data_IF_547317321004
#
_entry.id   IF_547317321004
#
_cell.length_a   1.000
_cell.length_b   1.000
_cell.length_c   1.000
_cell.angle_alpha   90.00
_cell.angle_beta   90.00
_cell.angle_gamma   90.00
#
_symmetry.space_group_name_H-M   'P 1'
#
loop_
_entity.id
_entity.type
_entity.pdbx_description
1 polymer ?
#
# COMPACT_ATOMS: atom_id res chain seq x y z
N UNK A 1 82.24 -35.20 -21.17
CA UNK A 1 80.33 -35.72 -21.62
C UNK A 1 80.16 -34.92 -20.58
N UNK A 2 79.31 -33.54 -20.99
CA UNK A 2 78.88 -32.82 -19.61
C UNK A 2 77.36 -33.24 -19.59
N UNK A 3 76.91 -33.99 -18.45
CA UNK A 3 75.52 -34.32 -18.23
C UNK A 3 74.79 -33.69 -17.04
N UNK A 4 75.42 -32.44 -16.66
CA UNK A 4 74.77 -31.61 -15.26
C UNK A 4 74.73 -30.09 -15.25
N UNK A 5 74.48 -29.75 -16.76
CA UNK A 5 74.35 -28.24 -16.96
C UNK A 5 72.79 -28.14 -17.50
N UNK A 6 71.58 -28.80 -17.50
CA UNK A 6 70.53 -28.64 -18.22
C UNK A 6 69.57 -28.78 -17.30
N UNK A 7 69.49 -29.43 -16.09
CA UNK A 7 68.29 -29.38 -14.38
C UNK A 7 68.09 -28.21 -14.13
N UNK A 8 68.91 -27.46 -13.63
CA UNK A 8 68.87 -26.09 -13.04
C UNK A 8 67.99 -25.02 -13.96
N UNK A 9 68.33 -25.07 -15.42
CA UNK A 9 67.74 -23.92 -16.32
C UNK A 9 66.82 -24.10 -16.96
N UNK A 10 66.54 -25.68 -17.06
CA UNK A 10 64.90 -25.59 -17.02
C UNK A 10 63.83 -25.59 -15.92
N UNK A 11 64.43 -25.85 -14.49
CA UNK A 11 63.93 -25.95 -13.25
C UNK A 11 63.20 -24.45 -13.17
N UNK A 12 64.32 -23.46 -13.63
CA UNK A 12 64.21 -21.99 -13.11
C UNK A 12 62.74 -21.81 -14.30
N UNK A 13 62.93 -22.14 -15.71
CA UNK A 13 62.05 -21.77 -16.13
C UNK A 13 60.08 -22.42 -15.52
N UNK A 14 60.36 -23.76 -15.25
CA UNK A 14 58.79 -24.06 -14.66
C UNK A 14 58.61 -23.29 -12.92
N UNK A 15 59.25 -22.91 -12.37
CA UNK A 15 59.36 -21.89 -11.04
C UNK A 15 58.89 -20.32 -11.53
N UNK A 16 59.74 -20.00 -12.85
CA UNK A 16 58.65 -18.74 -13.54
C UNK A 16 57.48 -18.67 -13.95
N UNK A 17 56.97 -19.58 -14.50
CA UNK A 17 55.77 -20.18 -15.23
C UNK A 17 54.96 -20.07 -13.96
N UNK A 18 55.58 -20.93 -13.55
CA UNK A 18 54.35 -21.36 -11.92
C UNK A 18 53.95 -20.09 -11.30
N UNK A 19 55.27 -19.56 -10.73
CA UNK A 19 54.72 -17.97 -10.02
C UNK A 19 54.20 -17.15 -11.09
N UNK A 20 54.23 -16.59 -12.33
CA UNK A 20 53.89 -15.91 -12.96
C UNK A 20 52.22 -16.29 -13.22
N UNK A 21 52.05 -17.49 -13.11
CA UNK A 21 50.62 -18.46 -13.35
C UNK A 21 50.09 -18.30 -11.77
N UNK A 22 50.14 -18.46 -10.98
CA UNK A 22 49.84 -18.25 -9.54
C UNK A 22 49.52 -16.69 -9.70
N UNK A 23 50.37 -15.42 -9.76
CA UNK A 23 50.43 -14.42 -9.55
C UNK A 23 48.97 -13.32 -10.59
N UNK A 24 48.94 -13.86 -11.68
CA UNK A 24 48.00 -13.70 -12.90
C UNK A 24 46.76 -14.62 -12.24
N UNK A 25 46.71 -15.69 -11.86
CA UNK A 25 44.96 -16.89 -11.29
C UNK A 25 44.86 -15.81 -9.68
N UNK A 26 46.11 -15.63 -8.71
CA UNK A 26 45.50 -14.81 -7.55
C UNK A 26 44.84 -12.96 -7.78
N UNK A 27 45.80 -12.70 -8.61
CA UNK A 27 45.34 -11.88 -9.38
C UNK A 27 43.86 -11.24 -9.86
N UNK A 28 43.52 -11.86 -10.67
CA UNK A 28 42.38 -12.23 -11.68
C UNK A 28 41.40 -12.51 -10.40
N UNK A 29 41.31 -14.06 -10.00
CA UNK A 29 40.55 -14.61 -9.06
C UNK A 29 40.44 -13.66 -7.88
N UNK A 30 41.21 -13.08 -7.05
CA UNK A 30 40.90 -11.88 -6.06
C UNK A 30 40.31 -10.63 -6.34
N UNK A 31 40.36 -10.15 -7.69
CA UNK A 31 40.02 -8.89 -8.50
C UNK A 31 38.49 -9.29 -8.67
N UNK A 32 37.94 -10.31 -9.24
CA UNK A 32 36.44 -10.84 -9.69
C UNK A 32 36.32 -11.12 -8.35
N UNK A 33 36.65 -11.72 -7.27
CA UNK A 33 35.78 -11.83 -5.69
C UNK A 33 35.59 -10.56 -4.91
N UNK A 34 36.75 -10.01 -5.16
CA UNK A 34 36.50 -8.35 -4.88
C UNK A 34 35.53 -7.41 -5.62
N UNK A 35 35.56 -7.91 -7.08
CA UNK A 35 34.79 -7.31 -7.64
C UNK A 35 32.88 -7.12 -7.49
N UNK A 36 33.08 -8.34 -7.64
CA UNK A 36 31.32 -9.26 -7.15
C UNK A 36 31.58 -8.69 -5.63
N UNK A 37 31.90 -9.09 -4.54
CA UNK A 37 31.81 -8.46 -3.28
C UNK A 37 31.13 -7.16 -3.21
N UNK A 38 32.43 -6.03 -3.60
CA UNK A 38 31.91 -4.29 -3.85
C UNK A 38 30.51 -4.63 -4.71
N UNK A 39 30.06 -5.05 -5.67
CA UNK A 39 29.00 -5.12 -6.60
C UNK A 39 27.50 -5.12 -5.63
N UNK A 40 27.94 -6.31 -4.48
CA UNK A 40 26.57 -7.07 -3.62
C UNK A 40 26.61 -6.11 -2.61
N UNK A 41 27.81 -5.13 -2.78
CA UNK A 41 27.46 -4.31 -1.50
C UNK A 41 27.05 -3.11 -1.52
N UNK A 42 27.18 -2.72 -2.44
CA UNK A 42 26.73 -1.39 -3.54
C UNK A 42 25.27 -2.00 -3.45
N UNK A 43 25.06 -2.90 -4.19
CA UNK A 43 23.26 -3.13 -4.24
C UNK A 43 22.87 -3.29 -3.14
N UNK A 44 23.08 -3.98 -2.15
CA UNK A 44 22.38 -4.24 -0.42
C UNK A 44 22.32 -2.65 -0.07
N UNK A 45 23.38 -2.02 -0.56
CA UNK A 45 23.10 -0.36 0.38
C UNK A 45 22.02 0.29 -0.65
N UNK A 46 22.05 0.43 -2.17
CA UNK A 46 20.44 0.95 -2.70
C UNK A 46 19.72 0.19 -2.15
N UNK A 47 20.13 -1.05 -2.43
CA UNK A 47 18.21 -1.58 -1.93
C UNK A 47 18.00 -1.08 -0.35
N UNK A 48 18.72 -0.94 0.53
CA UNK A 48 18.25 -0.29 1.88
C UNK A 48 17.70 1.24 1.90
N UNK A 49 18.61 1.87 0.78
CA UNK A 49 18.00 2.91 0.69
C UNK A 49 16.82 3.28 0.22
N UNK A 50 16.31 2.54 -1.01
CA UNK A 50 15.08 2.21 -1.69
C UNK A 50 14.15 2.10 -1.05
N UNK A 51 14.27 1.06 -0.13
CA UNK A 51 13.25 0.30 0.54
C UNK A 51 12.58 1.63 1.93
N UNK A 52 13.90 2.17 2.38
CA UNK A 52 13.48 3.27 3.58
C UNK A 52 12.76 4.62 2.78
N UNK A 53 13.46 4.39 1.42
CA UNK A 53 12.45 5.82 0.29
C UNK A 53 10.76 5.06 0.22
N UNK A 54 10.61 3.80 -0.16
CA UNK A 54 9.35 3.13 -0.23
C UNK A 54 8.56 3.59 1.30
N UNK A 55 9.23 2.95 2.39
CA UNK A 55 8.51 2.80 3.82
C UNK A 55 8.11 4.21 3.73
N UNK A 56 8.48 5.80 3.58
CA UNK A 56 8.59 7.18 3.89
C UNK A 56 7.39 7.46 2.62
N UNK A 57 7.44 7.03 1.86
CA UNK A 57 6.40 7.21 0.84
C UNK A 57 4.92 7.34 0.99
N UNK A 58 5.03 5.52 1.54
CA UNK A 58 3.79 4.40 2.10
C UNK A 58 3.21 5.51 3.41
N UNK A 59 4.05 5.80 4.38
CA UNK A 59 3.78 6.50 5.25
C UNK A 59 3.04 7.97 4.86
N UNK A 60 3.29 8.63 3.79
CA UNK A 60 2.58 9.90 3.53
C UNK A 60 1.11 9.41 2.48
N UNK A 61 1.46 8.53 1.90
CA UNK A 61 0.32 7.76 1.07
C UNK A 61 -0.69 7.91 2.27
N UNK A 62 -0.53 7.01 3.41
CA UNK A 62 -1.79 6.91 4.30
C UNK A 62 -2.11 7.63 4.96
N UNK A 63 -0.73 8.73 5.68
CA UNK A 63 -1.27 9.87 6.40
C UNK A 63 -2.47 11.10 5.40
N UNK A 64 -1.72 10.88 4.04
CA UNK A 64 -3.42 11.43 3.06
C UNK A 64 -4.57 11.21 2.91
N UNK A 65 -3.94 9.90 3.08
CA UNK A 65 -5.82 9.00 2.99
C UNK A 65 -6.09 8.89 4.34
N UNK A 66 -5.76 9.54 5.58
CA UNK A 66 -6.54 9.74 6.38
C UNK A 66 -6.68 11.05 6.64
N UNK A 67 -6.39 12.00 5.93
CA UNK A 67 -6.95 13.30 5.57
C UNK A 67 -8.62 12.61 4.65
N UNK A 68 -8.54 12.12 3.74
CA UNK A 68 -9.41 11.86 2.91
C UNK A 68 -11.04 11.30 3.33
N UNK A 69 -10.58 10.51 4.41
CA UNK A 69 -11.50 9.81 5.62
C UNK A 69 -12.49 10.39 6.32
N UNK A 70 -11.37 11.48 6.88
CA UNK A 70 -11.98 12.70 7.81
C UNK A 70 -13.25 13.20 6.75
N UNK A 71 -12.61 13.66 5.58
CA UNK A 71 -13.49 14.63 4.71
C UNK A 71 -14.79 13.52 4.40
N UNK A 72 -14.51 12.53 4.07
CA UNK A 72 -15.67 11.55 3.79
C UNK A 72 -16.61 11.54 4.98
N UNK A 73 -16.21 11.25 6.36
CA UNK A 73 -16.76 11.08 7.72
C UNK A 73 -17.40 12.81 7.79
N UNK A 74 -16.90 13.67 7.56
CA UNK A 74 -17.91 15.28 7.62
C UNK A 74 -18.78 15.16 6.51
N UNK A 75 -18.73 14.64 5.38
CA UNK A 75 -19.98 14.39 4.32
C UNK A 75 -20.70 13.61 4.61
N UNK A 76 -20.31 12.60 5.27
CA UNK A 76 -21.49 11.52 6.03
C UNK A 76 -22.09 11.87 7.36
N UNK A 77 -21.91 13.12 7.76
CA UNK A 77 -22.30 14.05 8.42
C UNK A 77 -23.46 14.87 8.02
N UNK A 78 -22.98 15.60 6.97
CA UNK A 78 -23.83 16.19 6.29
C UNK A 78 -25.13 15.45 5.54
N UNK A 79 -24.64 14.09 4.84
CA UNK A 79 -25.67 13.35 4.94
C UNK A 79 -26.82 12.91 5.51
N UNK A 80 -26.13 12.77 6.99
CA UNK A 80 -27.32 12.86 8.46
C UNK A 80 -27.69 13.83 9.04
N UNK A 81 -27.51 15.09 8.38
CA UNK A 81 -27.78 15.88 8.66
C UNK A 81 -29.36 16.44 7.28
N UNK A 82 -28.98 16.22 6.60
CA UNK A 82 -30.04 16.15 5.39
C UNK A 82 -31.20 15.05 5.30
N UNK A 83 -30.65 13.98 6.14
CA UNK A 83 -31.58 12.76 6.11
C UNK A 83 -32.81 12.94 7.62
N UNK A 84 -32.26 14.17 8.58
CA UNK A 84 -32.91 14.49 9.60
C UNK A 84 -33.71 15.76 9.57
N UNK A 85 -33.17 16.57 8.89
CA UNK A 85 -34.19 17.49 8.15
C UNK A 85 -35.10 17.07 7.47
N UNK A 86 -35.75 18.45 6.59
CA UNK A 86 -36.31 18.31 5.55
C UNK A 86 -35.72 18.39 4.10
N UNK A 87 -34.47 18.45 4.09
CA UNK A 87 -33.40 18.54 2.84
C UNK A 87 -32.77 17.15 2.19
N UNK A 88 -33.34 16.17 2.60
CA UNK A 88 -32.53 15.59 2.04
C UNK A 88 -32.75 14.92 0.12
N UNK A 89 -33.94 15.40 -0.48
CA UNK A 89 -33.89 15.27 -1.70
C UNK A 89 -32.96 16.05 -2.59
N UNK A 90 -32.63 17.45 -1.48
CA UNK A 90 -31.95 18.49 -1.73
C UNK A 90 -30.04 18.22 -2.01
N UNK A 91 -29.74 16.76 -1.24
CA UNK A 91 -28.89 16.73 -0.89
C UNK A 91 -28.07 16.26 -1.95
N UNK A 92 -26.71 16.88 -2.74
CA UNK A 92 -25.79 16.29 -3.71
C UNK A 92 -24.15 16.21 -3.43
N UNK A 93 -24.19 15.47 -2.08
CA UNK A 93 -22.75 15.35 -2.13
C UNK A 93 -22.79 14.00 -2.64
N UNK A 94 -21.49 13.68 -2.89
CA UNK A 94 -20.62 12.69 -3.58
C UNK A 94 -19.54 11.69 -2.18
N UNK A 95 -19.69 10.87 -2.45
CA UNK A 95 -18.25 9.98 -1.68
C UNK A 95 -17.45 9.88 -2.83
N UNK A 96 -16.67 10.37 -3.36
CA UNK A 96 -14.78 9.80 -4.19
C UNK A 96 -14.16 8.71 -3.28
N UNK A 97 -14.57 7.83 -2.60
CA UNK A 97 -13.88 6.88 -2.09
C UNK A 97 -12.75 6.04 -3.19
N UNK A 98 -13.01 6.10 -4.38
CA UNK A 98 -12.12 5.26 -5.39
C UNK A 98 -10.36 6.48 -5.73
N UNK A 99 -10.96 7.56 -4.94
CA UNK A 99 -10.01 8.45 -4.76
C UNK A 99 -8.39 8.02 -3.66
N UNK A 100 -8.76 6.71 -2.84
CA UNK A 100 -7.44 6.52 -2.30
C UNK A 100 -6.55 6.29 -2.90
N UNK A 101 -5.61 5.92 -2.44
CA UNK A 101 -4.05 6.11 -2.91
C UNK A 101 -3.55 4.89 -2.22
N UNK A 102 -3.22 3.63 -3.47
CA UNK A 102 -2.92 2.30 -2.34
C UNK A 102 -1.42 2.12 -3.55
N UNK A 103 -1.04 2.70 -4.72
CA UNK A 103 0.59 2.74 -5.31
C UNK A 103 1.09 1.65 -4.53
N UNK A 104 1.96 3.32 -3.69
CA UNK A 104 3.51 2.30 -2.59
C UNK A 104 3.52 1.03 -1.73
N UNK A 105 1.74 0.66 -1.46
CA UNK A 105 1.29 -0.22 -0.84
C UNK A 105 1.00 -1.94 -1.69
N UNK A 106 0.47 -1.87 -3.10
CA UNK A 106 0.90 -2.85 -3.87
C UNK A 106 2.22 -3.04 -4.04
N UNK A 107 3.27 -1.80 -4.31
CA UNK A 107 4.08 -2.31 -5.01
C UNK A 107 4.99 -3.01 -3.78
N UNK A 108 5.17 -2.75 -2.56
CA UNK A 108 5.33 -3.56 -1.04
C UNK A 108 4.92 -4.39 -1.12
N UNK A 109 3.72 -4.64 -1.38
CA UNK A 109 2.98 -6.39 -1.04
C UNK A 109 3.84 -7.33 -1.99
N UNK A 110 3.76 -6.31 -3.41
CA UNK A 110 4.23 -7.46 -4.11
C UNK A 110 5.48 -7.72 -4.81
N UNK A 111 6.34 -7.29 -3.65
CA UNK A 111 7.92 -7.38 -3.34
C UNK A 111 8.31 -7.81 -2.33
N UNK A 112 7.02 -8.51 -1.77
CA UNK A 112 7.28 -8.78 -0.31
C UNK A 112 8.01 -8.23 0.81
N UNK A 113 8.29 -6.98 0.63
CA UNK A 113 8.51 -5.96 1.73
C UNK A 113 7.69 -5.82 2.96
N UNK A 114 6.60 -5.44 2.63
CA UNK A 114 5.39 -5.49 3.47
C UNK A 114 5.45 -6.14 4.40
N UNK A 115 5.90 -7.59 4.44
CA UNK A 115 5.72 -8.17 5.63
C UNK A 115 6.81 -8.43 6.12
N UNK A 116 8.17 -8.05 6.23
CA UNK A 116 9.14 -7.05 7.14
C UNK A 116 8.78 -6.26 7.84
N UNK A 117 7.82 -5.57 7.40
CA UNK A 117 7.00 -4.13 8.55
C UNK A 117 5.91 -4.36 9.42
N UNK A 118 4.84 -5.42 8.12
CA UNK A 118 3.73 -5.19 8.93
C UNK A 118 3.27 -6.77 9.51
N UNK A 119 3.08 -6.75 10.45
CA UNK A 119 2.20 -8.30 11.01
C UNK A 119 1.03 -8.88 9.56
N UNK A 120 0.75 -9.81 9.57
CA UNK A 120 -0.23 -10.46 8.84
C UNK A 120 -2.04 -10.03 8.91
N UNK A 121 -2.15 -9.47 10.34
CA UNK A 121 -3.32 -9.03 10.58
C UNK A 121 -3.66 -7.45 10.20
N UNK A 122 -2.36 -7.10 10.29
CA UNK A 122 -2.51 -5.62 9.44
C UNK A 122 -2.74 -5.44 8.17
N UNK A 123 -1.91 -6.58 7.37
CA UNK A 123 -1.69 -6.60 5.98
C UNK A 123 -3.60 -7.11 5.57
N UNK A 124 -4.17 -8.19 6.53
CA UNK A 124 -5.66 -8.28 5.91
C UNK A 124 -6.38 -7.11 6.24
N UNK A 125 -6.29 -6.19 7.01
CA UNK A 125 -7.63 -5.38 7.74
C UNK A 125 -6.65 -4.28 6.35
N UNK A 126 -5.87 -3.90 6.08
CA UNK A 126 -5.59 -2.79 4.93
C UNK A 126 -6.31 -3.47 3.47
N UNK A 127 -6.08 -4.61 3.24
CA UNK A 127 -7.29 -5.53 2.01
C UNK A 127 -8.41 -4.98 1.87
N UNK A 128 -8.81 -5.11 2.86
CA UNK A 128 -10.56 -4.73 3.70
C UNK A 128 -11.10 -3.17 3.34
N UNK A 129 -9.59 -2.23 3.88
CA UNK A 129 -9.41 -0.84 3.65
C UNK A 129 -9.49 -0.72 2.12
N UNK A 130 -8.71 -1.27 0.79
CA UNK A 130 -8.63 -1.15 -0.06
C UNK A 130 -10.03 -1.28 -0.94
N UNK A 131 -10.52 -2.67 -0.44
CA UNK A 131 -11.77 -3.32 -1.52
C UNK A 131 -12.82 -2.70 -1.00
N UNK A 132 -12.84 -1.28 -0.08
CA UNK A 132 -13.80 -0.76 0.44
C UNK A 132 -13.69 0.53 -0.03
N UNK A 133 -12.40 1.41 0.10
CA UNK A 133 -11.87 2.57 -1.08
C UNK A 133 -11.97 2.50 -2.09
N UNK A 134 -12.26 1.37 -2.97
CA UNK A 134 -12.69 1.18 -4.37
C UNK A 134 -13.40 1.74 -5.12
N UNK A 135 -13.49 2.06 -6.79
CA UNK A 135 -14.56 2.04 -7.45
C UNK A 135 -15.56 1.26 -7.18
N UNK A 136 -16.05 -0.01 -6.57
CA UNK A 136 -16.79 -0.89 -6.43
C UNK A 136 -17.71 -0.07 -5.06
N UNK A 137 -17.02 0.53 -3.88
CA UNK A 137 -17.61 0.76 -2.81
C UNK A 137 -18.14 1.70 -3.31
N UNK A 138 -17.43 2.73 -3.99
CA UNK A 138 -17.53 4.09 -4.04
C UNK A 138 -18.81 4.08 -4.83
N UNK A 139 -19.23 3.25 -5.70
CA UNK A 139 -20.61 2.69 -6.43
C UNK A 139 -21.48 2.39 -5.72
N UNK A 140 -21.46 1.55 -4.90
CA UNK A 140 -22.44 1.15 -3.94
C UNK A 140 -22.89 2.07 -2.83
N UNK A 141 -22.07 2.75 -2.34
CA UNK A 141 -22.88 3.84 -1.43
C UNK A 141 -23.40 4.80 -2.21
N UNK A 142 -22.97 5.36 -3.58
CA UNK A 142 -23.39 6.46 -4.26
C UNK A 142 -24.77 6.15 -4.79
N UNK A 143 -24.99 4.48 -5.17
CA UNK A 143 -26.15 4.07 -5.58
C UNK A 143 -27.34 4.16 -5.04
N UNK A 144 -26.60 3.65 -3.75
CA UNK A 144 -27.36 3.42 -2.67
C UNK A 144 -28.36 4.76 -1.79
N UNK A 145 -27.17 5.72 -1.50
CA UNK A 145 -27.76 7.07 -1.91
C UNK A 145 -29.25 7.26 -3.12
N UNK A 146 -28.57 7.03 -4.46
CA UNK A 146 -29.57 7.50 -5.28
C UNK A 146 -30.61 6.80 -4.80
N UNK A 147 -30.65 5.56 -4.96
CA UNK A 147 -31.89 4.77 -4.83
C UNK A 147 -32.76 4.83 -3.65
N UNK A 148 -32.11 5.64 -2.33
CA UNK A 148 -33.33 6.11 -1.20
C UNK A 148 -33.86 7.52 -1.54
N UNK A 149 -32.97 8.26 -2.37
CA UNK A 149 -34.20 9.64 -3.02
C UNK A 149 -35.20 9.08 -3.86
N UNK A 150 -34.81 7.82 -5.00
CA UNK A 150 -35.65 8.11 -6.00
C UNK A 150 -36.96 7.19 -5.02
N UNK A 151 -36.51 6.16 -4.17
CA UNK A 151 -37.93 5.97 -2.90
C UNK A 151 -38.60 7.15 -2.75
N UNK A 152 -37.93 8.01 -2.14
CA UNK A 152 -38.48 8.71 -1.42
C UNK A 152 -39.94 9.93 -2.55
N UNK A 153 -39.34 10.06 -3.59
CA UNK A 153 -39.88 10.88 -4.53
C UNK A 153 -40.79 10.05 -4.95
N UNK A 154 -40.76 8.59 -5.46
CA UNK A 154 -41.90 7.74 -5.23
C UNK A 154 -42.79 7.95 -4.36
N UNK A 155 -42.53 7.60 -2.79
CA UNK A 155 -43.74 7.44 -1.82
C UNK A 155 -44.24 9.07 -1.73
N UNK A 156 -43.51 9.67 -2.26
CA UNK A 156 -44.47 11.49 -1.92
C UNK A 156 -45.30 11.55 -3.09
N UNK A 157 -45.41 10.97 -4.47
CA UNK A 157 -45.84 11.25 -5.66
C UNK A 157 -46.96 10.34 -5.47
N UNK A 158 -46.78 8.88 -4.77
CA UNK A 158 -47.81 7.98 -4.50
C UNK A 158 -49.14 8.10 -3.33
N UNK A 159 -48.90 9.30 -2.76
CA UNK A 159 -49.40 10.11 -1.74
C UNK A 159 -49.44 8.75 -0.59
N UNK A 160 -48.01 8.29 -0.03
CA UNK A 160 -47.83 7.71 0.86
C UNK A 160 -46.56 8.29 1.60
N UNK A 161 -46.38 9.64 2.12
CA UNK A 161 -45.16 10.51 2.68
C UNK A 161 -45.50 9.84 4.50
N UNK A 162 -45.90 9.56 5.14
CA UNK A 162 -46.20 8.83 6.33
C UNK A 162 -45.19 7.54 6.35
N UNK A 163 -44.44 6.83 5.30
CA UNK A 163 -43.62 5.52 5.04
C UNK A 163 -42.59 6.30 5.03
N UNK A 164 -42.12 7.69 4.79
CA UNK A 164 -40.56 8.36 5.04
C UNK A 164 -40.09 7.99 6.65
N UNK A 165 -41.40 8.69 7.48
CA UNK A 165 -40.76 8.19 9.08
C UNK A 165 -40.65 7.00 9.34
N UNK A 166 -41.59 6.54 8.93
CA UNK A 166 -42.09 4.73 9.85
C UNK A 166 -40.62 3.83 8.51
N UNK A 167 -40.49 3.91 8.03
CA UNK A 167 -39.63 3.03 7.09
C UNK A 167 -38.61 3.07 6.12
N UNK A 168 -38.65 4.23 5.15
CA UNK A 168 -37.42 4.70 4.81
C UNK A 168 -36.30 5.32 5.68
N UNK A 169 -36.89 6.83 6.76
CA UNK A 169 -35.61 6.91 7.42
C UNK A 169 -34.89 6.26 8.58
N UNK A 170 -35.84 5.69 8.86
CA UNK A 170 -34.67 4.77 10.10
C UNK A 170 -33.98 3.36 9.08
N UNK A 171 -34.61 3.03 7.68
CA UNK A 171 -33.59 2.56 6.46
C UNK A 171 -32.41 3.38 6.46
N UNK A 172 -32.54 4.70 6.00
CA UNK A 172 -31.20 5.64 5.65
C UNK A 172 -29.94 5.31 7.02
N UNK A 173 -30.65 6.03 8.26
CA UNK A 173 -30.37 5.69 9.55
C UNK A 173 -29.52 4.73 9.34
N UNK A 174 -29.32 3.84 9.56
CA UNK A 174 -28.77 2.34 9.49
C UNK A 174 -28.12 1.97 8.86
N UNK A 175 -28.16 2.95 7.21
CA UNK A 175 -27.37 3.01 6.29
C UNK A 175 -25.72 3.71 6.70
N UNK A 176 -26.19 5.17 7.75
CA UNK A 176 -25.41 5.93 7.61
C UNK A 176 -24.25 5.51 8.49
N UNK A 177 -25.32 4.57 9.55
CA UNK A 177 -24.60 4.42 10.97
C UNK A 177 -23.39 2.73 10.39
N UNK A 178 -23.77 2.19 9.93
CA UNK A 178 -22.95 1.15 8.69
C UNK A 178 -21.61 2.18 8.31
N UNK A 179 -22.02 3.20 7.34
CA UNK A 179 -20.75 3.59 6.66
C UNK A 179 -19.35 4.29 8.08
N UNK A 180 -20.40 4.95 8.82
CA UNK A 180 -19.69 6.05 9.87
C UNK A 180 -18.87 4.57 10.71
N UNK A 181 -19.17 3.57 10.91
CA UNK A 181 -18.56 2.30 11.56
C UNK A 181 -17.45 1.90 10.73
N UNK A 182 -17.46 1.70 9.51
CA UNK A 182 -16.47 1.16 8.79
C UNK A 182 -15.33 2.49 8.42
N UNK A 183 -16.12 3.61 7.72
CA UNK A 183 -14.56 4.64 8.41
C UNK A 183 -14.26 5.09 9.49
N UNK A 184 -14.81 4.90 10.52
CA UNK A 184 -14.02 4.70 12.14
C UNK A 184 -13.22 3.58 11.72
N UNK A 185 -13.15 2.54 11.64
CA UNK A 185 -12.46 1.39 11.41
C UNK A 185 -11.14 1.27 10.23
N UNK A 186 -11.73 1.84 9.50
CA UNK A 186 -10.15 2.10 8.61
C UNK A 186 -9.50 2.99 8.91
N UNK A 187 -10.11 4.16 8.98
CA UNK A 187 -9.14 5.24 10.05
C UNK A 187 -8.74 4.56 10.97
N UNK A 188 -8.93 3.56 11.72
CA UNK A 188 -7.95 2.89 12.99
C UNK A 188 -6.99 2.08 12.44
N UNK A 189 -7.22 0.93 11.63
CA UNK A 189 -6.44 0.18 10.55
C UNK A 189 -5.44 1.26 10.26
N UNK A 190 -5.57 2.69 9.41
CA UNK A 190 -4.70 3.02 8.99
C UNK A 190 -3.46 3.77 9.78
N UNK A 191 -4.41 3.94 10.49
CA UNK A 191 -3.61 5.00 12.12
C UNK A 191 -2.23 3.53 12.66
N UNK A 192 -3.07 2.28 12.87
CA UNK A 192 -2.53 1.27 13.47
C UNK A 192 -1.30 1.32 12.30
N UNK A 193 -1.24 1.21 11.24
CA UNK A 193 -0.67 0.91 9.91
C UNK A 193 1.02 1.73 10.09
N UNK A 194 0.49 3.44 10.35
CA UNK A 194 1.54 3.98 10.37
C UNK A 194 2.67 3.73 11.38
N UNK A 195 1.67 3.74 12.09
CA UNK A 195 2.34 3.01 14.11
C UNK A 195 3.55 2.58 14.11
N UNK A 196 2.53 1.17 12.95
CA UNK A 196 3.40 -0.18 13.00
C UNK A 196 5.09 0.18 11.89
N UNK A 197 4.95 0.98 11.12
CA UNK A 197 5.81 1.86 10.36
C UNK A 197 6.74 2.49 10.98
N UNK A 198 6.51 3.11 12.10
CA UNK A 198 7.17 3.46 13.08
C UNK A 198 8.52 3.08 13.67
N UNK A 199 8.45 1.63 13.81
CA UNK A 199 9.17 0.74 14.86
C UNK A 199 10.78 0.23 13.72
#
# INVERSE_FOLDING_TARGET
MPAEATTTAQAINYFTLFVQGLGQFTGVFLGVIAGTAVTLLVHHFIRKKDEKNQIKNLKFELEINLNKIKDWRDELTNYRNAVNGDSFITYFGYFKLSSFIGVTIFQLHNSGTLYQYLSHEIIGQLQEVFNDFSLTGENYLNNQIRQRKDTLVNLNESGNPELWQKQLKPEIVRDIDFWEQKFKTHENTIKKTIQALNK
#
